data_IF_333073716687
#
_entry.id   IF_333073716687
#
_cell.length_a   1.000
_cell.length_b   1.000
_cell.length_c   1.000
_cell.angle_alpha   90.00
_cell.angle_beta   90.00
_cell.angle_gamma   90.00
#
_symmetry.space_group_name_H-M   'P 1'
#
loop_
_entity.id
_entity.type
_entity.pdbx_description
1 polymer ?
#
# COMPACT_ATOMS: atom_id res chain seq x y z
N UNK A 1 3.80 -14.83 -0.79
CA UNK A 1 3.45 -14.93 -0.07
C UNK A 1 3.11 -14.08 1.15
N UNK A 2 3.45 -14.64 1.73
CA UNK A 2 3.33 -14.20 3.07
C UNK A 2 3.99 -12.77 3.65
N UNK A 3 4.71 -12.14 3.38
CA UNK A 3 5.36 -10.63 3.61
C UNK A 3 3.76 -10.16 3.52
N UNK A 4 3.17 -9.94 2.33
CA UNK A 4 2.39 -9.32 2.29
C UNK A 4 1.00 -9.70 2.51
N UNK A 5 0.78 -10.42 3.89
CA UNK A 5 -0.27 -10.74 5.21
C UNK A 5 -0.21 -9.63 5.89
N UNK A 6 1.08 -9.26 6.63
CA UNK A 6 0.96 -8.25 7.72
C UNK A 6 0.24 -6.76 6.78
N UNK A 7 -0.01 -6.72 5.75
CA UNK A 7 -0.42 -5.25 5.20
C UNK A 7 -1.66 -5.51 4.91
N UNK A 8 -2.20 -5.68 6.09
CA UNK A 8 -4.30 -6.11 6.00
C UNK A 8 -4.95 -4.60 4.85
N UNK A 9 -6.39 -5.23 4.59
CA UNK A 9 -6.75 -4.25 3.72
C UNK A 9 -7.15 -3.04 4.71
N UNK A 10 -7.62 -1.98 5.04
CA UNK A 10 -7.90 -0.81 5.08
C UNK A 10 -6.63 -0.79 6.43
N UNK A 11 -5.57 -1.21 6.49
CA UNK A 11 -4.33 -0.81 6.54
C UNK A 11 -3.99 0.54 6.60
N UNK A 12 -4.00 1.85 7.65
CA UNK A 12 -3.47 2.93 7.66
C UNK A 12 -1.76 3.08 6.33
N UNK A 13 -1.87 3.19 5.37
CA UNK A 13 -0.36 3.22 4.70
C UNK A 13 0.53 4.88 4.44
N UNK A 14 1.66 4.73 4.16
CA UNK A 14 2.23 6.43 3.54
C UNK A 14 2.69 6.16 2.34
N UNK A 15 2.31 6.56 1.60
CA UNK A 15 2.37 6.56 0.66
C UNK A 15 3.91 7.54 0.01
N UNK A 16 5.22 6.40 0.14
CA UNK A 16 6.17 7.12 0.00
C UNK A 16 6.95 8.32 -1.07
N UNK A 17 5.96 7.93 -2.07
CA UNK A 17 6.03 9.38 -2.99
C UNK A 17 5.34 10.63 -2.65
N UNK A 18 4.33 10.35 -2.25
CA UNK A 18 3.61 12.28 -2.03
C UNK A 18 3.72 12.37 -0.87
N UNK A 19 4.15 11.35 0.18
CA UNK A 19 3.93 11.63 1.56
C UNK A 19 3.00 11.60 2.33
N UNK A 20 1.60 11.36 1.50
CA UNK A 20 0.38 11.44 2.15
C UNK A 20 -0.20 10.13 2.72
N UNK A 21 -0.92 10.25 3.53
CA UNK A 21 -1.55 8.94 4.42
C UNK A 21 -2.86 8.41 3.53
N UNK A 22 -2.88 7.09 3.51
CA UNK A 22 -4.38 6.54 2.96
C UNK A 22 -4.58 4.93 3.78
N UNK A 23 -5.43 4.27 2.94
CA UNK A 23 -5.77 3.37 3.74
C UNK A 23 -5.73 1.97 2.19
N UNK A 24 -4.82 1.20 2.50
CA UNK A 24 -4.78 0.15 1.86
C UNK A 24 -6.05 -0.38 1.40
N UNK A 25 -6.82 -1.07 -0.24
CA UNK A 25 -7.64 -1.34 -0.34
C UNK A 25 -7.29 -2.84 -0.66
N UNK A 26 -6.48 -3.03 -1.70
CA UNK A 26 -5.74 -4.29 -2.30
C UNK A 26 -4.59 -4.63 -2.67
N UNK A 27 -4.06 -5.45 -2.77
CA UNK A 27 -2.71 -5.78 -2.74
C UNK A 27 -3.41 -6.55 -4.07
N UNK A 28 -2.47 -6.74 -5.20
CA UNK A 28 -2.41 -7.30 -6.64
C UNK A 28 -0.91 -6.99 -6.93
N UNK A 29 -0.70 -8.48 -7.97
CA UNK A 29 0.69 -8.18 -8.58
C UNK A 29 0.16 -8.54 -10.21
N UNK A 30 1.57 -7.54 -10.93
CA UNK A 30 1.28 -7.66 -12.57
C UNK A 30 3.05 -8.25 -12.56
N UNK A 31 2.63 -9.26 -13.78
CA UNK A 31 3.10 -9.97 -14.40
C UNK A 31 3.83 -9.11 -15.51
N UNK A 32 5.35 -8.95 -15.76
CA UNK A 32 5.90 -8.72 -17.00
C UNK A 32 6.85 -9.86 -17.77
N UNK A 33 7.55 -9.61 -18.65
CA UNK A 33 8.06 -10.54 -19.52
C UNK A 33 9.13 -11.23 -18.45
N UNK A 34 9.96 -10.14 -17.77
CA UNK A 34 11.03 -10.70 -17.29
C UNK A 34 10.77 -10.52 -15.43
N UNK A 35 9.75 -10.42 -14.80
CA UNK A 35 9.54 -10.14 -13.38
C UNK A 35 8.14 -9.78 -13.29
N UNK A 36 8.05 -10.07 -11.89
CA UNK A 36 6.63 -9.75 -11.66
C UNK A 36 7.10 -8.48 -10.25
N UNK A 37 5.88 -7.67 -10.88
CA UNK A 37 5.81 -6.58 -9.94
C UNK A 37 4.54 -6.29 -8.71
N UNK A 38 4.71 -6.19 -7.44
CA UNK A 38 3.12 -6.03 -6.14
C UNK A 38 2.99 -4.55 -6.66
N UNK A 39 1.71 -4.66 -6.62
CA UNK A 39 0.97 -3.13 -6.17
C UNK A 39 0.10 -3.30 -5.47
N UNK A 40 -0.33 -1.79 -4.97
CA UNK A 40 -1.22 -1.34 -4.78
C UNK A 40 -2.36 -0.78 -4.67
N UNK A 41 -3.52 -1.43 -4.18
CA UNK A 41 -4.74 0.29 -4.92
C UNK A 41 -4.72 0.51 -3.25
N UNK A 42 -4.95 2.24 -3.38
CA UNK A 42 -5.25 2.51 -2.32
C UNK A 42 -6.36 3.78 -2.54
N UNK A 43 -6.28 4.51 -1.27
CA UNK A 43 -7.34 5.56 -1.53
C UNK A 43 -6.79 6.71 -0.55
N UNK A 44 -6.49 7.57 -0.71
CA UNK A 44 -5.95 8.67 -0.39
C UNK A 44 -7.39 9.91 0.45
N UNK A 45 -6.63 10.17 1.28
CA UNK A 45 -7.55 11.43 2.23
C UNK A 45 -8.97 11.99 1.74
N UNK A 46 -9.02 11.68 0.01
CA UNK A 46 -10.13 12.44 -0.42
C UNK A 46 -11.21 11.52 -0.68
N UNK A 47 -10.76 10.36 -0.59
CA UNK A 47 -11.31 9.09 -0.92
C UNK A 47 -10.80 8.91 -2.76
N UNK A 48 -10.10 9.56 -3.22
CA UNK A 48 -9.85 8.94 -4.71
C UNK A 48 -8.40 7.65 -4.18
N UNK A 49 -8.99 6.48 -5.79
CA UNK A 49 -8.64 5.69 -5.03
C UNK A 49 -7.26 6.14 -6.20
N UNK A 50 -6.00 5.14 -5.60
CA UNK A 50 -4.71 4.98 -6.79
C UNK A 50 -3.92 3.66 -6.98
N UNK A 51 -3.51 3.66 -7.97
CA UNK A 51 -2.23 2.14 -7.93
C UNK A 51 -1.13 2.62 -7.25
N UNK A 52 -0.35 2.01 -6.55
CA UNK A 52 1.39 2.00 -6.72
C UNK A 52 2.12 1.18 -6.31
N UNK A 53 3.38 0.79 -6.09
CA UNK A 53 4.03 0.05 -6.41
C UNK A 53 3.89 -0.19 -4.91
N UNK A 54 4.32 -1.60 -4.59
CA UNK A 54 4.36 -2.07 -3.30
C UNK A 54 5.39 -1.14 -2.59
N UNK A 55 6.63 -1.46 -3.27
CA UNK A 55 7.58 -1.10 -2.46
C UNK A 55 7.40 0.82 -2.24
N UNK A 56 6.49 1.41 -3.26
CA UNK A 56 6.17 2.47 -2.48
C UNK A 56 5.36 3.29 -1.47
N UNK A 57 4.96 2.34 -0.46
CA UNK A 57 4.22 2.35 0.52
C UNK A 57 5.09 1.54 1.41
N UNK A 58 4.63 2.32 2.77
CA UNK A 58 4.64 1.63 4.15
C UNK A 58 3.35 1.75 4.87
N UNK A 59 3.56 0.42 6.13
CA UNK A 59 2.26 0.28 7.04
C UNK A 59 2.58 2.28 7.84
N UNK A 60 1.71 2.91 8.05
CA UNK A 60 1.35 3.90 8.75
C UNK A 60 1.64 3.33 10.31
N UNK A 61 2.08 3.90 11.17
CA UNK A 61 1.94 3.23 12.74
C UNK A 61 1.71 4.94 13.44
N UNK A 62 0.53 4.94 13.79
CA UNK A 62 0.53 5.95 14.82
C UNK A 62 0.89 5.09 15.97
N UNK A 63 1.54 4.63 16.44
CA UNK A 63 1.28 3.80 17.52
C UNK A 63 1.92 4.27 18.70
N UNK A 64 1.72 4.78 19.10
CA UNK A 64 1.38 5.56 19.89
C UNK A 64 1.20 4.94 21.22
N UNK A 65 0.63 3.54 20.78
CA UNK A 65 0.38 3.28 21.89
C UNK A 65 0.99 3.03 22.60
N UNK A 66 1.42 2.73 22.49
CA UNK A 66 1.83 2.60 23.05
C UNK A 66 2.11 2.45 23.53
#
# INVERSE_FOLDING_TARGET
>A
MVEKDYMLYGTKILNLKTQGIGLLICLWENKFTDKTVDFATCVDKTGKRYNIEHDNIRVFEDDFEK
#
